data_IF_388114319741
#
_entry.id   IF_388114319741
#
_cell.length_a   1.000
_cell.length_b   1.000
_cell.length_c   1.000
_cell.angle_alpha   90.00
_cell.angle_beta   90.00
_cell.angle_gamma   90.00
#
_symmetry.space_group_name_H-M   'P 1'
#
loop_
_entity.id
_entity.type
_entity.pdbx_description
1 polymer ?
#
# COMPACT_ATOMS: atom_id res chain seq x y z
N UNK A 1 -3.12 -16.45 19.55
CA UNK A 1 -1.67 -15.55 19.08
C UNK A 1 -1.39 -14.49 18.38
N UNK A 2 -2.00 -14.95 17.24
CA UNK A 2 -2.11 -13.26 16.20
C UNK A 2 -2.37 -11.85 16.90
N UNK A 3 -3.11 -12.13 17.52
CA UNK A 3 -3.53 -11.00 18.58
C UNK A 3 -2.56 -10.05 19.69
N UNK A 4 -1.89 -11.47 20.44
CA UNK A 4 -0.93 -10.29 21.29
C UNK A 4 0.02 -10.16 20.48
N UNK A 5 0.89 -11.05 19.79
CA UNK A 5 2.17 -10.74 18.70
C UNK A 5 1.48 -9.69 18.27
N UNK A 6 0.67 -8.97 17.58
CA UNK A 6 0.52 -7.61 17.19
C UNK A 6 0.53 -6.18 18.11
N UNK A 7 -0.07 -6.63 19.19
CA UNK A 7 -0.06 -5.86 20.10
C UNK A 7 1.21 -5.30 20.65
N UNK A 8 1.99 -6.56 21.00
CA UNK A 8 3.89 -6.44 21.40
C UNK A 8 4.50 -5.79 20.33
N UNK A 9 4.36 -6.19 18.90
CA UNK A 9 4.83 -5.15 18.09
C UNK A 9 4.67 -4.11 18.03
N UNK A 10 3.29 -3.69 18.40
CA UNK A 10 2.59 -2.41 18.33
C UNK A 10 3.16 -1.53 19.40
N UNK A 11 3.72 -2.07 20.75
CA UNK A 11 4.16 -1.40 22.04
C UNK A 11 5.75 -1.41 21.55
N UNK A 12 6.07 -2.02 21.12
CA UNK A 12 7.57 -1.92 20.92
C UNK A 12 7.96 -1.02 19.67
N UNK A 13 6.80 -0.42 18.95
CA UNK A 13 7.49 0.35 17.89
C UNK A 13 6.76 1.78 18.19
N UNK A 14 5.60 1.90 19.90
CA UNK A 14 5.70 3.03 20.12
C UNK A 14 6.80 3.44 21.35
N UNK A 15 8.03 2.73 21.63
CA UNK A 15 9.26 3.21 21.99
C UNK A 15 10.58 3.35 21.45
N UNK A 16 10.01 3.08 19.85
CA UNK A 16 11.39 3.06 19.04
C UNK A 16 11.43 4.62 18.39
N UNK A 17 12.68 5.20 17.82
CA UNK A 17 12.96 6.24 17.67
C UNK A 17 12.90 6.26 16.03
N UNK A 18 12.72 6.94 15.33
CA UNK A 18 12.62 7.16 13.71
C UNK A 18 13.38 6.98 13.08
N UNK A 19 14.59 7.18 13.75
CA UNK A 19 16.21 6.31 13.49
C UNK A 19 16.12 4.98 13.13
N UNK A 20 15.56 4.20 14.64
CA UNK A 20 15.62 2.39 14.12
C UNK A 20 14.66 1.86 13.73
N UNK A 21 13.60 2.95 13.25
CA UNK A 21 12.50 2.64 12.25
C UNK A 21 13.34 2.50 10.75
N UNK A 22 14.11 3.76 10.44
CA UNK A 22 14.71 4.17 9.46
C UNK A 22 15.56 2.36 9.06
N UNK A 23 16.53 1.84 10.09
CA UNK A 23 17.27 1.34 10.02
C UNK A 23 16.45 -0.28 9.61
N UNK A 24 15.25 -0.40 10.33
CA UNK A 24 14.72 -1.76 10.51
C UNK A 24 13.85 -1.62 9.03
N UNK A 25 13.76 -0.66 8.41
CA UNK A 25 13.05 -0.05 6.78
C UNK A 25 14.09 -0.47 5.70
N UNK A 26 15.38 -0.75 6.55
CA UNK A 26 16.76 -0.64 5.44
C UNK A 26 16.90 -1.94 5.39
N UNK A 27 17.02 -2.92 6.57
CA UNK A 27 16.68 -4.47 6.69
C UNK A 27 15.69 -5.53 6.04
N UNK A 28 14.56 -4.80 6.16
CA UNK A 28 13.65 -5.22 5.47
C UNK A 28 13.25 -5.48 4.14
N UNK A 29 13.09 -4.25 3.37
CA UNK A 29 13.62 -3.77 2.06
C UNK A 29 14.24 -4.75 0.87
N UNK A 30 15.09 -5.13 0.89
CA UNK A 30 15.49 -5.97 0.46
C UNK A 30 14.66 -7.65 0.06
N UNK A 31 13.88 -8.02 1.05
CA UNK A 31 13.17 -9.10 0.84
C UNK A 31 12.05 -8.84 0.43
N UNK A 32 11.28 -7.76 0.04
CA UNK A 32 10.48 -7.60 -1.15
C UNK A 32 10.49 -7.82 -2.24
N UNK A 33 11.87 -8.62 -2.74
CA UNK A 33 12.01 -8.71 -3.96
C UNK A 33 12.30 -10.05 -4.11
N UNK A 34 12.36 -11.00 -2.83
CA UNK A 34 12.53 -12.09 -3.18
C UNK A 34 11.72 -13.49 -3.84
N UNK A 35 12.63 -13.89 -4.40
CA UNK A 35 11.77 -14.88 -5.68
C UNK A 35 10.40 -16.12 -4.93
N UNK A 36 10.30 -15.86 -3.64
CA UNK A 36 9.17 -16.56 -2.84
C UNK A 36 8.32 -15.68 -2.28
N UNK A 37 7.16 -15.47 -3.14
CA UNK A 37 5.92 -14.72 -2.80
C UNK A 37 5.25 -14.56 -1.59
N UNK A 38 5.92 -15.55 -0.75
CA UNK A 38 5.11 -15.46 1.07
C UNK A 38 6.37 -14.58 1.47
N UNK A 39 7.46 -14.97 1.25
CA UNK A 39 8.51 -13.76 1.84
C UNK A 39 8.31 -12.69 1.28
N UNK A 40 8.22 -12.21 0.29
CA UNK A 40 7.54 -10.43 -0.59
C UNK A 40 6.55 -10.30 0.43
N UNK A 41 5.36 -10.94 0.51
CA UNK A 41 4.38 -11.21 1.37
C UNK A 41 4.80 -10.31 2.47
N UNK A 42 5.58 -11.48 3.14
CA UNK A 42 5.83 -10.92 5.32
C UNK A 42 6.52 -9.37 5.03
N UNK A 43 7.44 -9.34 4.00
CA UNK A 43 8.03 -7.89 4.03
C UNK A 43 7.62 -6.94 3.98
N UNK A 44 6.02 -7.49 2.85
CA UNK A 44 4.97 -5.84 2.82
C UNK A 44 4.33 -5.34 3.95
N UNK A 45 3.82 -7.10 4.87
CA UNK A 45 3.96 -6.53 5.86
C UNK A 45 4.41 -6.00 7.41
N UNK A 46 5.65 -6.20 7.22
CA UNK A 46 6.74 -6.06 7.93
C UNK A 46 6.92 -4.45 7.71
N UNK A 47 7.03 -3.87 6.52
CA UNK A 47 7.31 -2.59 6.00
C UNK A 47 6.10 -1.82 6.85
N UNK A 48 5.00 -2.31 6.29
CA UNK A 48 3.56 -1.47 6.74
C UNK A 48 3.65 -1.16 8.33
N UNK A 49 4.33 -1.90 9.07
CA UNK A 49 4.03 -1.87 10.60
C UNK A 49 5.49 -1.08 11.03
N UNK A 50 6.11 -0.64 10.43
CA UNK A 50 7.59 -0.01 10.94
C UNK A 50 8.01 1.08 10.45
N UNK A 51 7.68 1.47 8.96
CA UNK A 51 7.94 2.28 8.09
C UNK A 51 7.11 3.65 8.67
N UNK A 52 7.75 4.76 8.57
CA UNK A 52 7.18 6.40 9.04
C UNK A 52 5.88 7.04 8.00
N UNK A 53 4.99 7.59 8.25
CA UNK A 53 4.38 8.16 7.45
C UNK A 53 4.61 9.01 6.94
N UNK A 54 4.42 9.07 5.37
CA UNK A 54 5.48 9.48 4.41
C UNK A 54 6.46 9.15 3.58
N UNK A 55 7.09 8.23 4.07
CA UNK A 55 8.30 6.97 3.50
C UNK A 55 8.31 6.85 2.60
N UNK A 56 8.13 7.48 1.60
CA UNK A 56 8.42 7.75 0.17
C UNK A 56 9.47 6.58 -0.12
N UNK A 57 10.44 5.95 -0.05
CA UNK A 57 11.12 4.53 -0.21
C UNK A 57 9.89 3.46 -0.49
N UNK A 58 9.20 3.60 0.97
CA UNK A 58 8.29 2.20 1.42
C UNK A 58 7.20 2.52 0.30
N UNK A 59 6.80 3.58 -0.03
CA UNK A 59 5.63 4.03 -0.93
C UNK A 59 6.03 3.58 -2.04
N UNK A 60 7.34 4.02 -2.80
CA UNK A 60 7.73 3.04 -4.04
C UNK A 60 7.83 1.65 -4.29
N UNK A 61 8.52 1.37 -2.97
CA UNK A 61 7.86 -0.49 -2.81
C UNK A 61 6.76 -0.73 -2.82
N UNK A 62 5.90 -0.03 -1.90
CA UNK A 62 4.28 -0.95 -2.29
C UNK A 62 3.59 -0.52 -3.47
N UNK A 63 4.57 0.39 -4.17
CA UNK A 63 3.97 0.77 -5.30
C UNK A 63 4.07 -0.21 -6.39
N UNK A 64 5.63 -0.74 -6.65
CA UNK A 64 5.55 -1.86 -7.00
C UNK A 64 5.07 -3.44 -7.06
N UNK A 65 5.07 -3.29 -5.53
CA UNK A 65 4.22 -4.63 -5.34
C UNK A 65 2.47 -5.19 -5.73
N UNK A 66 2.27 -3.70 -5.80
CA UNK A 66 0.99 -3.50 -6.39
C UNK A 66 0.78 -3.89 -7.71
N UNK A 67 1.81 -4.57 -8.19
CA UNK A 67 2.05 -5.03 -10.07
C UNK A 67 2.64 -6.67 -9.74
N UNK A 68 2.51 -6.92 -8.48
CA UNK A 68 3.46 -8.39 -8.25
C UNK A 68 2.51 -9.85 -9.10
N UNK A 69 3.16 -10.42 -9.75
CA UNK A 69 2.65 -11.47 -9.95
C UNK A 69 1.60 -12.52 -9.33
N UNK A 70 1.78 -12.19 -8.03
CA UNK A 70 0.75 -12.95 -6.83
C UNK A 70 -0.54 -11.88 -6.81
N UNK A 71 -1.25 -12.51 -6.41
CA UNK A 71 -2.48 -11.77 -6.45
C UNK A 71 -2.03 -11.52 -4.41
N UNK A 72 -1.92 -11.83 -3.81
CA UNK A 72 -1.44 -11.90 -1.92
C UNK A 72 -0.74 -10.97 -1.75
N UNK A 73 0.19 -10.62 -2.75
CA UNK A 73 0.99 -9.32 -2.35
C UNK A 73 0.73 -8.54 -2.92
N UNK A 74 0.36 -8.62 -4.01
CA UNK A 74 -0.79 -7.13 -4.59
C UNK A 74 -2.14 -6.82 -3.23
N UNK A 75 -2.82 -7.40 -2.64
CA UNK A 75 -3.73 -7.66 -1.89
C UNK A 75 -2.73 -6.89 -0.54
N UNK A 76 -1.59 -7.02 -0.06
CA UNK A 76 -0.70 -7.26 0.55
C UNK A 76 -0.49 -5.11 1.02
N UNK A 77 0.20 -5.20 -0.37
CA UNK A 77 0.41 -3.87 -0.82
C UNK A 77 -0.96 -2.57 -1.03
N UNK A 78 -1.60 -2.97 -1.13
CA UNK A 78 -2.76 -2.39 -0.99
C UNK A 78 -3.56 -1.91 0.25
N UNK A 79 -3.31 -2.77 1.05
CA UNK A 79 -3.91 -2.81 2.26
C UNK A 79 -2.49 -2.57 3.45
N UNK A 80 -1.41 -1.83 2.65
CA UNK A 80 -0.28 -1.64 3.43
C UNK A 80 0.08 -0.17 3.47
N UNK A 81 -0.68 0.32 2.12
CA UNK A 81 -0.20 1.76 1.99
C UNK A 81 -0.91 2.64 2.62
N UNK A 82 -2.45 2.63 3.02
CA UNK A 82 -2.81 3.62 3.93
C UNK A 82 -2.64 3.93 5.30
N UNK A 83 -1.54 2.93 5.49
CA UNK A 83 -0.78 3.09 6.45
C UNK A 83 0.70 4.11 6.68
N UNK A 84 1.21 4.03 6.01
CA UNK A 84 2.27 4.37 4.73
C UNK A 84 1.83 5.81 4.43
N UNK A 85 1.09 6.24 3.64
CA UNK A 85 0.67 7.05 2.76
C UNK A 85 -0.02 8.55 3.57
N UNK A 86 0.68 9.83 3.20
CA UNK A 86 0.03 10.46 4.10
C UNK A 86 -1.82 10.62 3.51
N UNK A 87 -2.77 11.30 4.25
CA UNK A 87 -4.04 11.77 3.76
C UNK A 87 -4.13 12.50 2.56
N UNK A 88 -4.74 12.19 1.82
CA UNK A 88 -5.00 12.71 0.51
C UNK A 88 -4.24 12.70 -0.56
N UNK A 89 -3.11 11.81 -0.36
CA UNK A 89 -1.80 11.89 -1.58
C UNK A 89 -2.36 11.15 -2.38
N UNK A 90 -2.41 12.47 -3.27
CA UNK A 90 -3.42 12.20 -4.76
C UNK A 90 -2.34 11.05 -5.68
N UNK A 91 -1.14 10.94 -5.60
CA UNK A 91 0.11 10.13 -6.10
C UNK A 91 -0.08 8.24 -5.40
N UNK A 92 -0.35 8.65 -4.52
CA UNK A 92 -0.87 6.96 -3.84
C UNK A 92 -2.18 6.40 -3.94
N UNK A 93 -3.52 7.87 -4.25
CA UNK A 93 -4.91 7.23 -4.75
C UNK A 93 -4.69 7.32 -6.30
N UNK A 94 -3.98 7.46 -7.03
CA UNK A 94 -4.06 7.39 -8.48
C UNK A 94 -3.46 5.56 -8.91
N UNK A 95 -2.25 5.48 -7.92
CA UNK A 95 -1.51 4.21 -8.27
C UNK A 95 -2.79 2.95 -7.68
N UNK A 96 -3.48 3.50 -6.60
CA UNK A 96 -4.34 2.71 -6.51
C UNK A 96 -6.01 2.14 -7.39
N UNK A 97 -6.05 3.32 -8.30
CA UNK A 97 -7.38 3.30 -8.77
C UNK A 97 -6.97 1.90 -10.27
N UNK A 98 -5.73 2.19 -11.10
CA UNK A 98 -5.21 0.97 -11.71
C UNK A 98 -5.32 -0.26 -11.21
N UNK A 99 -5.38 -0.63 -10.19
CA UNK A 99 -6.32 -2.23 -9.46
C UNK A 99 -7.78 -2.07 -9.12
N UNK A 100 -8.31 -1.28 -9.80
CA UNK A 100 -10.11 -1.60 -9.21
C UNK A 100 -10.57 -2.66 -10.44
N UNK A 101 -9.68 -2.77 -11.72
CA UNK A 101 -9.88 -3.85 -12.72
C UNK A 101 -8.96 -4.78 -12.33
N UNK A 102 -8.45 -5.19 -10.85
CA UNK A 102 -7.38 -6.25 -11.35
C UNK A 102 -7.93 -7.57 -11.49
N UNK A 103 -7.90 -8.64 -11.94
CA UNK A 103 -8.17 -10.08 -12.38
C UNK A 103 -8.90 -11.02 -10.74
N UNK A 104 -8.35 -10.24 -10.05
CA UNK A 104 -8.62 -10.95 -8.57
C UNK A 104 -9.36 -10.03 -8.09
N UNK A 105 -10.63 -10.35 -7.52
CA UNK A 105 -11.57 -9.42 -6.26
C UNK A 105 -11.22 -9.35 -5.77
N UNK A 106 -9.95 -10.03 -4.82
CA UNK A 106 -9.74 -9.66 -3.29
C UNK A 106 -8.37 -8.26 -3.45
N UNK A 107 -8.28 -8.55 -4.89
CA UNK A 107 -7.02 -7.29 -4.74
C UNK A 107 -7.62 -5.88 -5.19
N UNK A 108 -9.24 -6.23 -6.28
CA UNK A 108 -10.09 -5.21 -6.61
C UNK A 108 -10.92 -4.63 -5.37
N UNK A 109 -11.15 -5.73 -4.48
CA UNK A 109 -11.86 -4.77 -3.10
C UNK A 109 -10.76 -4.44 -2.15
N UNK A 110 -9.26 -4.52 -2.39
CA UNK A 110 -8.91 -4.36 -1.45
C UNK A 110 -8.31 -2.41 -2.27
N UNK A 111 -8.07 -2.51 -2.90
CA UNK A 111 -7.79 -1.39 -3.81
C UNK A 111 -9.00 -0.12 -3.36
N UNK A 112 -9.96 -0.62 -3.56
CA UNK A 112 -11.39 0.61 -3.40
C UNK A 112 -11.12 0.99 -2.20
N UNK A 113 -10.58 0.06 -0.72
CA UNK A 113 -10.77 0.14 0.69
C UNK A 113 -9.88 1.00 0.89
N UNK A 114 -8.43 0.83 -0.35
CA UNK A 114 -7.23 1.45 -0.02
C UNK A 114 -7.22 3.02 -0.38
N UNK A 115 -8.35 3.27 -1.43
CA UNK A 115 -9.02 4.73 -1.74
C UNK A 115 -9.22 5.29 -1.07
N UNK A 116 -10.51 5.11 -0.30
CA UNK A 116 -11.18 5.79 0.51
C UNK A 116 -10.46 5.66 2.11
N UNK A 117 -9.85 5.06 2.24
CA UNK A 117 -8.78 5.09 3.41
C UNK A 117 -7.88 6.08 3.21
N UNK A 118 -7.31 6.18 2.46
CA UNK A 118 -5.99 7.07 1.75
C UNK A 118 -6.93 8.77 1.76
N UNK A 119 -7.88 9.01 0.58
CA UNK A 119 -8.73 9.49 0.55
C UNK A 119 -9.06 10.88 1.59
N UNK A 120 -9.71 10.44 3.04
CA UNK A 120 -10.01 10.57 3.82
C UNK A 120 -11.26 11.32 4.18
N UNK A 121 -12.23 11.30 4.86
CA UNK A 121 -13.62 11.23 4.91
C UNK A 121 -14.14 12.75 3.73
N UNK A 122 -13.55 13.75 3.87
CA UNK A 122 -13.77 15.06 2.89
C UNK A 122 -12.71 15.48 1.90
N UNK A 123 -12.22 14.39 1.17
CA UNK A 123 -11.65 15.09 0.20
C UNK A 123 -12.05 14.84 -1.50
N UNK A 124 -12.95 16.13 -1.74
CA UNK A 124 -13.79 15.99 -3.27
C UNK A 124 -12.79 15.82 -3.99
N UNK A 125 -11.45 16.09 -4.32
CA UNK A 125 -10.37 15.67 -4.87
C UNK A 125 -10.41 14.44 -5.42
N UNK A 126 -10.85 13.38 -4.89
CA UNK A 126 -10.71 12.09 -4.94
C UNK A 126 -11.79 11.41 -6.01
N UNK A 127 -13.16 12.47 -5.76
CA UNK A 127 -14.05 11.93 -7.00
C UNK A 127 -13.51 12.64 -8.16
N UNK A 128 -12.94 13.92 -8.30
CA UNK A 128 -12.31 14.25 -9.30
C UNK A 128 -11.10 13.22 -10.11
N UNK A 129 -10.62 12.99 -9.00
CA UNK A 129 -9.58 11.65 -9.97
C UNK A 129 -9.95 10.68 -10.38
N UNK A 130 -10.90 10.04 -9.95
CA UNK A 130 -11.78 9.23 -10.45
C UNK A 130 -12.33 9.66 -11.79
N UNK A 131 -12.59 10.67 -11.56
CA UNK A 131 -13.43 11.44 -12.92
C UNK A 131 -12.45 11.18 -14.32
N UNK A 132 -11.26 12.42 -13.85
CA UNK A 132 -10.55 11.87 -14.57
C UNK A 132 -9.91 11.04 -15.10
N UNK A 133 -9.38 10.06 -14.63
CA UNK A 133 -9.09 8.81 -14.63
C UNK A 133 -9.79 7.46 -15.77
N UNK A 134 -11.28 8.30 -15.42
CA UNK A 134 -12.20 7.26 -16.35
C UNK A 134 -12.70 7.98 -17.91
N UNK A 135 -12.52 9.00 -17.65
CA UNK A 135 -12.35 10.09 -18.77
C UNK A 135 -10.90 9.59 -19.95
N UNK A 136 -9.88 9.42 -19.10
CA UNK A 136 -8.44 9.02 -19.56
C UNK A 136 -8.70 7.30 -19.78
N UNK A 137 -9.34 6.39 -18.99
CA UNK A 137 -9.56 4.86 -19.27
C UNK A 137 -10.80 4.85 -20.65
N UNK A 138 -11.73 5.65 -20.43
CA UNK A 138 -12.34 5.38 -21.88
C UNK A 138 -11.91 5.62 -23.20
N UNK A 139 -10.84 7.05 -23.48
CA UNK A 139 -10.34 7.11 -24.77
C UNK A 139 -9.23 6.65 -24.94
N UNK A 140 -9.34 5.43 -24.06
CA UNK A 140 -8.19 4.20 -24.72
C UNK A 140 -9.16 2.99 -25.00
N UNK A 141 -10.24 3.09 -25.02
CA UNK A 141 -11.06 2.04 -25.49
C UNK A 141 -11.66 2.01 -26.87
N UNK A 142 -11.27 3.23 -27.53
CA UNK A 142 -12.38 3.23 -28.68
C UNK A 142 -11.02 3.65 -29.91
N UNK A 143 -9.71 2.85 -29.73
CA UNK A 143 -9.56 1.98 -30.77
C UNK A 143 -8.72 0.50 -30.69
#
# INVERSE_FOLDING_TARGET
MRARVRHVVVEALEIMTDEDKQVAVGMVMPYTQHLESRVRHAAVQALAAIACRGDESVLGVLAARMRDPQPAVRKAALQALPAVADLGNVMCMDRVIGRFVDPDDGVARAASKAFVRIAGKDNDGAIGLLESRLESGSSKMQV
#
